data_IF_245463125398
#
_entry.id   IF_245463125398
#
_cell.length_a   1.000
_cell.length_b   1.000
_cell.length_c   1.000
_cell.angle_alpha   90.00
_cell.angle_beta   90.00
_cell.angle_gamma   90.00
#
_symmetry.space_group_name_H-M   'P 1'
#
loop_
_entity.id
_entity.type
_entity.pdbx_description
1 polymer ?
#
# COMPACT_ATOMS: atom_id res chain seq x y z
N UNK A 1 -61.66 5.79 3.87
CA UNK A 1 -60.07 5.68 3.46
C UNK A 1 -59.14 6.54 3.39
N UNK A 2 -60.00 7.59 2.88
CA UNK A 2 -58.67 9.06 2.95
C UNK A 2 -57.11 9.14 3.70
N UNK A 3 -57.81 9.26 5.24
CA UNK A 3 -56.79 9.55 5.75
C UNK A 3 -55.53 8.53 5.88
N UNK A 4 -55.70 7.42 5.91
CA UNK A 4 -55.19 6.33 5.52
C UNK A 4 -53.50 6.59 4.83
N UNK A 5 -54.22 7.32 3.78
CA UNK A 5 -53.30 7.90 2.21
C UNK A 5 -52.42 8.86 2.55
N UNK A 6 -53.02 10.16 3.49
CA UNK A 6 -51.98 10.97 3.71
C UNK A 6 -50.96 10.65 4.81
N UNK A 7 -50.95 10.33 6.00
CA UNK A 7 -50.36 9.27 6.67
C UNK A 7 -48.76 8.82 6.11
N UNK A 8 -49.93 7.56 4.95
CA UNK A 8 -48.77 7.48 4.41
C UNK A 8 -47.47 7.91 3.21
N UNK A 9 -48.09 9.43 2.81
CA UNK A 9 -47.43 10.09 2.15
C UNK A 9 -46.75 10.73 2.91
N UNK A 10 -46.96 11.72 3.79
CA UNK A 10 -46.24 12.30 4.88
C UNK A 10 -44.95 11.18 4.99
N UNK A 11 -44.79 10.15 5.98
CA UNK A 11 -44.07 8.96 6.06
C UNK A 11 -43.40 8.81 4.78
N UNK A 12 -43.24 8.28 3.83
CA UNK A 12 -42.70 8.26 2.23
C UNK A 12 -41.95 9.12 2.19
N UNK A 13 -42.82 10.70 2.16
CA UNK A 13 -41.70 11.40 2.23
C UNK A 13 -40.42 11.50 3.46
N UNK A 14 -41.25 12.25 4.39
CA UNK A 14 -40.13 11.56 5.78
C UNK A 14 -38.99 11.33 5.42
N UNK A 15 -39.02 9.39 5.19
CA UNK A 15 -38.30 8.72 4.99
C UNK A 15 -37.58 8.82 3.18
N UNK A 16 -38.14 9.67 2.48
CA UNK A 16 -37.55 9.86 1.51
C UNK A 16 -36.24 11.20 1.54
N UNK A 17 -36.67 12.20 2.40
CA UNK A 17 -36.30 13.34 2.64
C UNK A 17 -35.02 12.69 3.69
N UNK A 18 -34.91 11.85 4.89
CA UNK A 18 -34.07 11.43 5.53
C UNK A 18 -33.01 10.81 4.97
N UNK A 19 -33.61 9.87 3.92
CA UNK A 19 -32.36 8.88 3.09
C UNK A 19 -31.93 10.19 2.12
N UNK A 20 -32.03 11.47 1.83
CA UNK A 20 -31.30 12.23 0.81
C UNK A 20 -30.79 12.81 1.42
N UNK A 21 -31.15 13.37 3.23
CA UNK A 21 -30.05 13.83 3.79
C UNK A 21 -28.80 13.33 4.08
N UNK A 22 -29.47 11.93 4.86
CA UNK A 22 -28.22 10.79 4.68
C UNK A 22 -27.14 11.34 3.72
N UNK A 23 -27.56 10.27 2.28
CA UNK A 23 -26.82 10.74 0.85
C UNK A 23 -25.79 11.66 1.23
N UNK A 24 -26.50 13.11 1.47
CA UNK A 24 -25.62 14.09 1.47
C UNK A 24 -24.42 14.55 2.78
N UNK A 25 -24.64 13.87 4.18
CA UNK A 25 -23.82 14.06 4.87
C UNK A 25 -23.23 12.88 4.63
N UNK A 26 -23.56 11.98 3.94
CA UNK A 26 -22.06 10.68 3.66
C UNK A 26 -21.31 11.09 2.70
N UNK A 27 -21.54 11.94 1.50
CA UNK A 27 -20.84 12.29 0.23
C UNK A 27 -20.16 14.09 1.01
N UNK A 28 -20.71 14.76 1.91
CA UNK A 28 -19.96 15.76 2.35
C UNK A 28 -18.85 14.47 3.31
N UNK A 29 -18.91 13.95 4.10
CA UNK A 29 -17.83 13.57 4.91
C UNK A 29 -17.01 12.36 4.41
N UNK A 30 -16.95 12.42 2.98
CA UNK A 30 -15.88 11.62 2.28
C UNK A 30 -14.92 12.07 1.01
N UNK A 31 -15.79 13.74 1.24
CA UNK A 31 -15.43 14.33 0.28
C UNK A 31 -13.43 14.73 0.30
N UNK A 32 -12.57 14.76 -0.62
CA UNK A 32 -12.76 14.83 -1.84
C UNK A 32 -12.22 13.21 -2.40
N UNK A 33 -12.61 11.94 -1.64
CA UNK A 33 -12.32 10.74 -1.70
C UNK A 33 -13.30 9.71 -2.53
N UNK A 34 -14.13 10.29 -2.97
CA UNK A 34 -15.51 9.61 -3.12
C UNK A 34 -15.65 8.06 -4.26
N UNK A 35 -14.54 7.75 -4.52
CA UNK A 35 -13.77 6.82 -5.24
C UNK A 35 -13.81 5.59 -3.75
N UNK A 36 -13.43 6.39 -2.67
CA UNK A 36 -13.51 5.03 -1.74
C UNK A 36 -14.43 5.23 -0.74
N UNK A 37 -15.87 5.61 -1.56
CA UNK A 37 -17.07 5.73 -0.78
C UNK A 37 -17.76 4.11 -0.90
N UNK A 38 -17.38 3.65 0.43
CA UNK A 38 -18.91 3.02 0.91
C UNK A 38 -19.25 2.99 2.45
N UNK A 39 -20.98 2.72 1.84
CA UNK A 39 -21.97 2.61 3.12
C UNK A 39 -21.62 2.21 4.50
N UNK A 40 -22.05 3.02 5.36
CA UNK A 40 -21.85 2.24 6.90
C UNK A 40 -22.21 0.81 6.91
N UNK A 41 -23.37 0.14 6.41
CA UNK A 41 -23.38 -1.46 6.46
C UNK A 41 -22.05 -2.24 5.81
N UNK A 42 -21.50 -1.19 4.72
CA UNK A 42 -20.15 -1.89 4.14
C UNK A 42 -18.90 -1.81 5.05
N UNK A 43 -18.96 -1.06 6.43
CA UNK A 43 -18.37 -0.81 7.10
C UNK A 43 -17.89 0.77 6.68
N UNK A 44 -17.76 1.59 5.87
CA UNK A 44 -17.48 2.67 5.61
C UNK A 44 -16.28 2.79 4.75
N UNK A 45 -15.68 4.07 4.13
CA UNK A 45 -14.78 4.24 3.65
C UNK A 45 -13.24 3.72 3.98
N UNK A 46 -13.41 3.62 5.17
CA UNK A 46 -12.08 3.01 6.06
C UNK A 46 -11.86 1.26 5.57
N UNK A 47 -13.16 0.50 5.68
CA UNK A 47 -13.32 -0.87 5.54
C UNK A 47 -13.54 -1.44 3.55
N UNK A 48 -13.95 -0.36 3.43
CA UNK A 48 -13.96 -0.46 1.48
C UNK A 48 -13.30 -1.32 1.11
N UNK A 49 -11.89 -1.26 1.16
CA UNK A 49 -10.68 -1.84 0.90
C UNK A 49 -11.14 -3.43 1.13
N UNK A 50 -11.75 -3.74 2.19
CA UNK A 50 -12.28 -5.43 2.07
C UNK A 50 -13.46 -6.08 1.32
N UNK A 51 -14.05 -5.14 0.65
CA UNK A 51 -15.57 -5.72 -0.29
C UNK A 51 -15.08 -5.79 -1.35
N UNK A 52 -14.40 -4.39 -2.17
CA UNK A 52 -14.33 -4.26 -3.63
C UNK A 52 -12.68 -4.21 -3.84
N UNK A 53 -11.87 -4.77 -4.20
CA UNK A 53 -10.21 -4.08 -4.43
C UNK A 53 -9.94 -4.57 -5.64
N UNK A 54 -10.44 -3.50 -6.60
CA UNK A 54 -9.80 -3.26 -7.82
C UNK A 54 -9.64 -1.88 -8.51
N UNK A 55 -10.15 -1.40 -9.35
CA UNK A 55 -10.21 -0.36 -10.33
C UNK A 55 -10.83 0.40 -9.87
N UNK A 56 -12.33 0.59 -8.55
CA UNK A 56 -12.60 1.89 -7.84
C UNK A 56 -12.18 1.88 -6.54
N UNK A 57 -11.22 1.99 -6.17
CA UNK A 57 -10.81 2.67 -4.87
C UNK A 57 -9.19 3.86 -5.21
N UNK A 58 -9.06 4.01 -6.17
CA UNK A 58 -7.96 5.30 -5.95
C UNK A 58 -7.22 5.23 -7.55
N UNK A 59 -7.38 6.00 -8.45
CA UNK A 59 -6.81 6.65 -9.77
C UNK A 59 -6.23 8.01 -9.30
N UNK A 60 -5.36 7.86 -8.27
CA UNK A 60 -4.42 9.04 -7.62
C UNK A 60 -4.81 10.34 -6.75
N UNK A 61 -6.12 9.97 -6.47
CA UNK A 61 -6.34 11.43 -5.69
C UNK A 61 -5.92 11.04 -4.40
N UNK A 62 -5.73 9.94 -4.17
CA UNK A 62 -4.75 9.58 -2.59
C UNK A 62 -3.61 9.56 -2.63
N UNK A 63 -2.70 9.89 -3.95
CA UNK A 63 -1.34 10.35 -3.88
C UNK A 63 -1.46 11.82 -3.46
N UNK A 64 -2.25 13.11 -3.35
CA UNK A 64 -2.23 13.72 -2.68
C UNK A 64 -2.90 13.95 -1.29
N UNK A 65 -3.51 13.19 -0.88
CA UNK A 65 -3.76 12.74 0.59
C UNK A 65 -2.55 12.13 1.05
N UNK A 66 -1.85 11.42 0.64
CA UNK A 66 -0.55 10.89 1.16
C UNK A 66 0.37 11.77 1.22
N UNK A 67 0.52 12.89 0.23
CA UNK A 67 1.68 14.16 0.35
C UNK A 67 0.87 14.78 1.64
N UNK A 68 -0.07 15.10 1.62
CA UNK A 68 -0.91 16.08 3.43
C UNK A 68 -0.58 14.81 4.35
N UNK A 69 -0.48 13.64 4.24
CA UNK A 69 -0.33 12.92 5.67
C UNK A 69 1.61 13.21 5.71
N UNK A 70 2.02 13.21 4.70
CA UNK A 70 3.54 13.15 4.88
C UNK A 70 4.01 14.78 5.53
N UNK A 71 3.40 16.02 5.29
CA UNK A 71 3.45 17.10 5.82
C UNK A 71 2.99 17.35 6.64
N UNK A 72 2.08 16.44 7.44
CA UNK A 72 1.32 17.12 8.57
C UNK A 72 2.23 16.12 9.82
N UNK A 73 2.80 14.92 9.44
CA UNK A 73 3.39 14.16 10.36
C UNK A 73 4.98 14.32 9.69
N UNK A 74 5.75 15.63 9.42
CA UNK A 74 6.91 16.00 9.08
C UNK A 74 7.81 14.67 8.64
N UNK A 75 7.04 13.67 7.61
CA UNK A 75 7.73 12.93 6.94
C UNK A 75 8.30 13.22 5.86
N UNK A 76 9.73 13.49 5.16
CA UNK A 76 10.62 14.02 4.58
C UNK A 76 10.57 12.88 3.44
N UNK A 77 10.50 11.52 4.00
CA UNK A 77 10.44 10.78 2.69
C UNK A 77 9.98 9.36 3.54
N UNK A 78 9.34 8.31 2.99
CA UNK A 78 9.03 7.19 3.13
C UNK A 78 8.53 5.79 2.51
N UNK A 79 8.58 5.10 2.80
CA UNK A 79 8.99 3.83 2.24
C UNK A 79 7.05 3.53 1.52
N UNK A 80 7.41 3.06 0.35
CA UNK A 80 6.26 2.73 -0.36
C UNK A 80 5.87 2.19 -1.88
N UNK A 81 5.29 0.84 -1.01
CA UNK A 81 4.64 -0.24 -2.08
C UNK A 81 3.45 0.29 -2.64
N UNK A 82 3.56 0.93 -4.04
CA UNK A 82 2.22 1.46 -4.87
C UNK A 82 1.44 0.41 -5.86
N UNK A 83 0.34 0.47 -5.93
CA UNK A 83 -0.77 0.15 -7.23
C UNK A 83 -1.03 1.25 -8.27
N UNK A 84 -0.52 0.67 -9.30
CA UNK A 84 -1.62 2.01 -10.33
C UNK A 84 -0.28 2.83 -11.13
N UNK A 85 -1.15 3.73 -12.00
CA UNK A 85 -0.27 4.26 -13.43
C UNK A 85 0.00 5.43 -13.30
N UNK A 86 -0.24 5.92 -11.78
CA UNK A 86 0.05 7.67 -11.49
C UNK A 86 1.49 7.39 -10.22
N UNK A 87 2.50 7.60 -10.84
CA UNK A 87 3.48 7.66 -10.08
C UNK A 87 3.57 8.57 -8.97
N UNK A 88 3.10 8.36 -7.52
CA UNK A 88 2.75 9.18 -6.61
C UNK A 88 4.28 10.66 -6.24
N UNK A 89 4.69 9.90 -7.10
CA UNK A 89 5.64 11.01 -7.30
C UNK A 89 5.79 12.48 -7.73
N UNK A 90 4.99 12.73 -8.79
CA UNK A 90 4.28 13.63 -9.11
C UNK A 90 3.48 14.42 -8.55
N UNK A 91 2.71 14.10 -7.29
CA UNK A 91 2.27 14.83 -6.47
C UNK A 91 3.21 15.05 -5.28
N UNK A 92 4.23 15.23 -5.40
CA UNK A 92 5.03 15.60 -4.11
C UNK A 92 5.68 14.50 -3.67
N UNK A 93 5.03 13.10 -3.48
CA UNK A 93 5.11 12.28 -2.51
C UNK A 93 6.75 11.40 -2.62
N UNK A 94 7.62 11.72 -1.76
CA UNK A 94 8.69 11.66 -1.99
C UNK A 94 8.74 10.41 -1.16
N UNK A 95 9.45 8.97 -1.87
CA UNK A 95 9.35 7.34 -1.38
C UNK A 95 10.75 6.53 -1.57
N UNK A 96 11.34 6.10 -0.64
CA UNK A 96 12.05 5.08 -1.27
C UNK A 96 11.27 3.39 -2.20
N UNK A 97 11.18 3.22 -3.22
CA UNK A 97 10.26 2.29 -3.81
C UNK A 97 10.47 0.94 -2.15
N UNK A 98 9.54 0.18 -2.35
CA UNK A 98 9.26 -1.07 -1.73
C UNK A 98 8.37 -1.92 -2.66
N UNK A 99 8.10 -3.27 -3.16
CA UNK A 99 7.62 -3.89 -4.28
C UNK A 99 6.47 -3.98 -4.10
N UNK A 100 5.75 -3.30 -5.15
CA UNK A 100 4.31 -2.95 -5.27
C UNK A 100 4.34 -3.47 -7.35
N UNK A 101 2.89 -3.44 -7.32
CA UNK A 101 2.69 -3.51 -8.57
C UNK A 101 2.88 -2.41 -10.19
N UNK A 102 2.62 -1.44 -9.55
CA UNK A 102 3.40 -0.22 -10.06
C UNK A 102 4.80 0.69 -10.19
N UNK A 103 4.92 0.73 -11.22
CA UNK A 103 6.66 1.95 -11.14
C UNK A 103 7.30 1.48 -10.66
N UNK A 104 7.61 -0.09 -10.59
CA UNK A 104 9.30 -1.03 -10.74
C UNK A 104 10.24 -0.30 -11.17
N UNK A 105 10.10 -0.16 -12.72
CA UNK A 105 10.91 0.60 -13.51
C UNK A 105 11.52 1.96 -12.82
N UNK A 106 10.65 3.20 -12.74
CA UNK A 106 10.71 4.41 -11.94
C UNK A 106 11.73 3.95 -10.52
N UNK A 107 11.46 2.71 -9.72
CA UNK A 107 12.54 2.53 -8.54
C UNK A 107 13.63 2.62 -9.35
N UNK A 108 14.07 1.72 -10.61
CA UNK A 108 15.31 1.01 -10.92
C UNK A 108 15.78 2.61 -11.59
N UNK A 109 14.94 3.85 -11.87
CA UNK A 109 15.95 4.88 -12.31
C UNK A 109 15.82 5.86 -11.19
N UNK A 110 15.55 5.86 -9.80
CA UNK A 110 15.52 6.91 -9.04
C UNK A 110 15.77 6.04 -7.70
N UNK A 111 17.13 5.52 -7.21
CA UNK A 111 17.66 4.93 -6.14
C UNK A 111 17.39 5.85 -4.81
N UNK A 112 16.18 6.39 -4.69
CA UNK A 112 15.90 6.99 -3.67
C UNK A 112 16.16 6.05 -2.02
N UNK A 113 16.87 6.23 -0.97
CA UNK A 113 16.72 5.64 0.49
C UNK A 113 16.50 6.51 1.09
N UNK A 114 15.34 6.06 2.16
CA UNK A 114 15.27 6.37 3.54
C UNK A 114 16.24 6.40 4.20
N UNK A 115 16.92 7.46 5.34
CA UNK A 115 17.91 7.65 5.92
C UNK A 115 18.14 6.72 6.97
N UNK A 116 18.37 6.48 7.37
CA UNK A 116 18.95 5.49 9.13
C UNK A 116 18.64 6.18 9.94
N UNK A 117 19.01 7.77 9.96
CA UNK A 117 19.02 8.90 10.84
C UNK A 117 17.29 9.57 11.35
N UNK A 118 16.76 9.13 10.34
CA UNK A 118 15.32 9.64 10.65
C UNK A 118 14.62 9.32 12.11
N UNK A 119 13.71 10.13 12.46
CA UNK A 119 13.32 9.87 13.87
C UNK A 119 12.06 8.57 13.59
N UNK A 120 12.01 8.86 12.54
CA UNK A 120 10.56 8.16 12.23
C UNK A 120 10.57 7.60 10.83
N UNK A 121 10.19 6.07 10.77
CA UNK A 121 9.81 5.54 9.43
C UNK A 121 8.45 5.00 9.05
N UNK A 122 7.72 5.18 7.96
CA UNK A 122 6.76 4.93 7.58
C UNK A 122 6.71 4.25 6.52
N UNK A 123 6.18 2.77 6.50
CA UNK A 123 5.65 2.27 5.71
C UNK A 123 4.29 2.44 4.56
N UNK A 124 4.28 2.88 3.61
CA UNK A 124 3.03 3.15 3.38
C UNK A 124 2.54 1.95 1.74
N UNK A 125 1.24 1.19 1.95
CA UNK A 125 1.11 0.05 1.17
C UNK A 125 -0.42 0.74 0.38
N UNK A 126 -0.13 0.53 -0.70
CA UNK A 126 -2.10 0.46 -1.83
C UNK A 126 -2.67 -0.55 -1.09
N UNK A 127 -4.14 -0.51 -0.99
CA UNK A 127 -4.73 -1.62 -0.56
C UNK A 127 -4.49 -2.82 -1.45
N UNK A 128 -4.68 -2.46 -2.48
CA UNK A 128 -4.80 -3.07 -3.91
C UNK A 128 -2.96 -4.19 -3.50
N UNK A 129 -2.14 -3.35 -3.08
CA UNK A 129 -0.15 -4.19 -2.97
C UNK A 129 -0.70 -5.23 -1.44
N UNK A 130 -1.26 -4.45 -0.86
CA UNK A 130 -1.26 -5.49 0.70
C UNK A 130 -2.45 -6.62 0.25
N UNK A 131 -3.62 -6.57 -0.48
CA UNK A 131 -4.27 -8.24 -0.60
C UNK A 131 -3.41 -8.50 -2.29
N UNK A 132 -2.37 -8.06 -2.97
CA UNK A 132 -1.78 -9.06 -3.93
C UNK A 132 -2.74 -9.43 -4.78
N UNK A 133 -3.95 -8.27 -4.93
CA UNK A 133 -4.70 -8.50 -6.35
C UNK A 133 -4.14 -8.40 -7.56
N UNK A 134 -2.59 -8.09 -7.91
CA UNK A 134 -2.12 -8.06 -9.15
C UNK A 134 -0.29 -9.07 -9.00
N UNK A 135 -0.71 -10.00 -8.04
CA UNK A 135 0.67 -10.56 -7.85
C UNK A 135 -0.45 -12.51 -7.59
N UNK A 136 -0.65 -12.74 -9.02
CA UNK A 136 -0.97 -13.65 -8.76
C UNK A 136 -0.35 -14.74 -10.59
N UNK A 137 0.64 -15.51 -9.79
CA UNK A 137 0.85 -16.19 -10.80
C UNK A 137 0.52 -17.49 -10.96
N UNK A 138 -0.04 -17.91 -11.86
CA UNK A 138 -0.42 -19.46 -12.08
C UNK A 138 0.80 -20.62 -12.32
N UNK A 139 0.59 -21.10 -11.30
CA UNK A 139 1.72 -22.42 -11.67
C UNK A 139 1.77 -23.10 -12.87
N UNK A 140 2.57 -24.37 -13.01
CA UNK A 140 2.13 -25.03 -14.29
C UNK A 140 1.27 -25.86 -14.33
N UNK A 141 0.60 -25.77 -12.93
CA UNK A 141 -0.86 -27.18 -13.06
C UNK A 141 -2.27 -26.01 -12.92
N UNK A 142 -2.02 -24.96 -13.40
CA UNK A 142 -2.86 -23.83 -13.21
C UNK A 142 -3.37 -23.26 -12.02
N UNK A 143 -2.65 -23.46 -10.57
CA UNK A 143 -3.33 -23.18 -9.98
C UNK A 143 -2.55 -21.16 -9.39
N UNK A 144 -3.18 -20.26 -8.91
CA UNK A 144 -2.65 -19.18 -8.85
C UNK A 144 -2.40 -19.18 -7.32
N UNK A 145 -0.64 -19.09 -7.61
CA UNK A 145 0.11 -19.00 -6.31
C UNK A 145 -0.35 -17.47 -5.55
N UNK A 146 -1.01 -16.72 -5.43
CA UNK A 146 -1.14 -16.06 -4.87
C UNK A 146 -0.01 -15.54 -3.98
N UNK A 147 1.42 -14.52 -4.52
CA UNK A 147 2.41 -14.44 -3.43
C UNK A 147 1.98 -12.73 -2.69
N UNK A 148 1.45 -13.24 -1.28
CA UNK A 148 0.95 -13.11 -0.40
C UNK A 148 1.85 -12.03 0.31
N UNK A 149 2.48 -10.77 -0.59
CA UNK A 149 4.04 -10.19 -0.19
C UNK A 149 3.84 -9.22 0.89
N UNK A 150 2.68 -9.28 1.23
CA UNK A 150 2.45 -8.07 2.66
C UNK A 150 1.46 -8.94 3.59
N UNK A 151 1.31 -10.04 3.85
CA UNK A 151 0.38 -10.77 4.46
C UNK A 151 0.27 -10.51 6.08
N UNK A 152 1.54 -10.53 6.46
CA UNK A 152 1.80 -10.27 8.14
C UNK A 152 1.57 -9.04 8.26
N UNK A 153 0.89 -7.89 7.37
CA UNK A 153 0.67 -6.55 7.48
C UNK A 153 -1.21 -6.37 7.51
N UNK A 154 -1.61 -7.28 7.40
CA UNK A 154 -3.38 -7.86 7.29
C UNK A 154 -3.89 -7.53 8.57
N UNK A 155 -3.46 -8.55 9.47
CA UNK A 155 -3.52 -8.25 10.82
C UNK A 155 -3.57 -7.05 11.47
N UNK A 156 -2.50 -6.09 11.05
CA UNK A 156 -1.92 -4.99 11.76
C UNK A 156 -2.50 -3.75 11.38
N UNK A 157 -2.87 -2.95 12.62
CA UNK A 157 -4.06 -1.81 12.02
C UNK A 157 -2.96 -0.74 12.05
N UNK A 158 -3.29 0.32 10.85
CA UNK A 158 -2.48 1.06 10.29
C UNK A 158 -2.58 2.36 11.14
N UNK A 159 -1.12 3.12 11.20
CA UNK A 159 -1.20 4.27 12.00
C UNK A 159 -1.89 5.39 11.17
N UNK A 160 -2.04 5.41 9.81
CA UNK A 160 -3.17 6.23 9.18
C UNK A 160 -3.45 5.45 7.82
N UNK A 161 -5.07 5.89 6.91
CA UNK A 161 -5.25 5.28 6.02
C UNK A 161 -5.05 6.93 5.06
N UNK A 162 -4.67 7.29 4.41
CA UNK A 162 -4.16 8.72 3.84
C UNK A 162 -5.31 8.29 2.32
N UNK A 163 -6.45 9.32 1.87
CA UNK A 163 -7.45 8.97 1.07
C UNK A 163 -8.07 7.39 0.94
N UNK A 164 -8.38 6.89 2.39
CA UNK A 164 -8.39 5.44 2.32
C UNK A 164 -8.06 4.23 1.57
N UNK A 165 -7.43 4.71 0.63
CA UNK A 165 -6.61 3.60 -0.42
C UNK A 165 -5.55 3.51 -0.22
N UNK A 166 -4.61 4.25 0.70
CA UNK A 166 -3.41 3.53 1.82
C UNK A 166 -3.24 3.55 3.16
N UNK A 167 -2.42 2.58 3.36
CA UNK A 167 -2.29 1.90 4.58
C UNK A 167 -0.96 2.64 5.17
N UNK A 168 -1.23 3.58 6.14
CA UNK A 168 0.42 3.56 7.19
C UNK A 168 0.89 3.02 8.02
N UNK A 169 1.92 2.37 8.09
CA UNK A 169 2.47 1.49 9.28
C UNK A 169 3.82 2.23 9.66
N UNK A 170 3.99 2.10 10.97
CA UNK A 170 4.97 2.79 11.37
C UNK A 170 6.47 1.26 11.65
N UNK A 171 7.27 1.20 11.10
CA UNK A 171 8.00 0.52 11.02
C UNK A 171 9.69 1.13 11.72
N UNK A 172 9.28 2.11 12.44
CA UNK A 172 10.70 2.65 13.32
C UNK A 172 11.41 2.01 13.90
N UNK A 173 12.65 1.96 13.30
CA UNK A 173 13.72 1.23 14.09
C UNK A 173 12.93 -0.50 14.40
N UNK A 174 12.89 -0.91 13.15
CA UNK A 174 11.61 -2.66 13.22
C UNK A 174 12.75 -3.37 12.17
N UNK A 175 13.65 -4.05 13.06
CA UNK A 175 14.68 -5.04 12.29
C UNK A 175 14.06 -5.50 11.73
N UNK A 176 12.81 -6.64 11.84
CA UNK A 176 11.89 -7.55 11.09
C UNK A 176 11.48 -6.97 9.86
N UNK A 177 10.69 -5.57 9.81
CA UNK A 177 10.32 -4.72 8.67
C UNK A 177 11.07 -4.44 7.69
N UNK A 178 12.62 -4.10 8.09
CA UNK A 178 13.58 -3.61 7.10
C UNK A 178 14.22 -5.21 6.49
N UNK A 179 14.51 -6.27 7.70
CA UNK A 179 14.60 -7.61 7.02
C UNK A 179 13.76 -7.99 5.55
N UNK A 180 12.12 -7.86 6.10
CA UNK A 180 11.46 -8.52 5.55
C UNK A 180 11.31 -7.78 3.30
N UNK A 181 11.34 -6.32 4.16
CA UNK A 181 11.61 -5.45 2.79
C UNK A 181 12.70 -5.76 1.78
N UNK A 182 13.96 -6.28 3.03
CA UNK A 182 14.92 -6.29 1.90
C UNK A 182 15.28 -7.63 1.29
N UNK A 183 14.34 -8.71 1.68
CA UNK A 183 14.09 -9.83 0.83
C UNK A 183 12.94 -9.69 -0.07
N UNK A 184 11.93 -9.06 -0.12
CA UNK A 184 11.55 -8.37 -0.87
C UNK A 184 12.04 -7.44 -2.03
N UNK A 185 12.75 -6.85 -1.86
CA UNK A 185 13.56 -5.87 -2.80
C UNK A 185 14.95 -6.84 -3.60
N UNK A 186 15.58 -8.36 -2.37
CA UNK A 186 16.37 -9.17 -3.21
C UNK A 186 15.46 -10.23 -4.14
N UNK A 187 14.00 -10.38 -3.99
CA UNK A 187 13.31 -10.99 -5.02
C UNK A 187 12.63 -10.67 -6.17
N UNK A 188 12.86 -9.17 -6.13
CA UNK A 188 12.71 -8.14 -7.21
C UNK A 188 13.88 -7.77 -8.29
N UNK A 189 15.16 -8.44 -8.03
CA UNK A 189 16.28 -8.11 -8.75
C UNK A 189 16.80 -6.53 -8.40
N UNK A 190 16.31 -5.84 -7.37
CA UNK A 190 16.76 -4.66 -5.84
C UNK A 190 17.60 -5.00 -5.83
N UNK A 191 18.99 -5.66 -6.00
CA UNK A 191 20.35 -6.13 -5.22
C UNK A 191 20.90 -4.66 -4.30
N UNK A 192 20.76 -3.44 -4.80
CA UNK A 192 20.96 -2.33 -4.24
C UNK A 192 20.71 -2.05 -2.73
N UNK A 193 18.66 -1.84 -2.82
CA UNK A 193 18.34 -1.73 -2.12
C UNK A 193 18.04 -2.72 -1.12
N UNK A 194 17.90 -3.97 -1.62
CA UNK A 194 18.57 -4.97 -0.51
C UNK A 194 19.56 -5.55 0.23
N UNK A 195 20.66 -5.11 -0.41
CA UNK A 195 22.06 -4.86 0.56
C UNK A 195 21.59 -3.88 1.83
N UNK A 196 20.96 -2.68 0.89
CA UNK A 196 20.94 -1.49 1.80
C UNK A 196 19.85 -1.49 3.17
N UNK A 197 19.08 -2.18 3.24
CA UNK A 197 18.07 -2.21 4.11
C UNK A 197 18.12 -3.73 4.95
N UNK A 198 18.98 -4.86 4.16
CA UNK A 198 19.90 -5.97 5.10
C UNK A 198 20.45 -5.42 6.60
N UNK A 199 21.71 -4.57 5.63
CA UNK A 199 22.87 -4.05 6.28
C UNK A 199 21.61 -2.86 7.37
N UNK A 200 21.06 -2.82 7.46
CA UNK A 200 20.09 -1.17 8.48
C UNK A 200 19.38 -2.36 9.59
N UNK A 201 18.70 -3.85 9.16
CA UNK A 201 18.34 -4.44 9.45
C UNK A 201 19.40 -5.13 10.67
N UNK A 202 20.42 -5.80 9.89
CA UNK A 202 21.60 -5.65 11.06
C UNK A 202 22.24 -4.93 11.71
N UNK A 203 22.33 -3.88 11.84
CA UNK A 203 22.10 -2.88 12.65
C UNK A 203 21.67 -2.56 13.82
N UNK A 204 20.41 -2.82 13.41
CA UNK A 204 19.14 -2.95 14.76
C UNK A 204 19.18 -4.15 15.65
N UNK A 205 19.75 -5.13 14.49
CA UNK A 205 19.56 -6.64 15.01
C UNK A 205 20.62 -7.57 14.62
N UNK A 206 21.85 -7.95 15.20
CA UNK A 206 22.82 -8.23 14.17
C UNK A 206 22.38 -9.56 14.25
N UNK A 207 21.59 -10.49 14.85
CA UNK A 207 21.35 -11.90 15.25
C UNK A 207 20.04 -12.12 13.85
N UNK A 208 19.76 -11.20 12.89
CA UNK A 208 18.85 -11.09 12.17
C UNK A 208 19.10 -12.11 11.25
N UNK A 209 18.61 -13.18 10.89
CA UNK A 209 18.38 -14.39 10.17
C UNK A 209 18.74 -14.16 8.81
N UNK A 210 16.62 -13.40 8.66
CA UNK A 210 16.48 -12.87 7.12
C UNK A 210 17.17 -12.08 6.52
N UNK A 211 18.02 -11.01 7.02
CA UNK A 211 19.04 -9.76 6.82
C UNK A 211 20.05 -10.89 6.50
N UNK A 212 20.79 -11.43 7.08
CA UNK A 212 21.75 -12.09 7.27
C UNK A 212 21.52 -12.70 5.42
N UNK A 213 21.05 -13.71 5.69
CA UNK A 213 20.65 -14.76 4.00
C UNK A 213 20.42 -13.77 3.09
N UNK A 214 19.74 -12.86 3.04
CA UNK A 214 20.07 -11.49 2.06
C UNK A 214 20.82 -11.26 1.41
N UNK A 215 21.93 -10.79 2.48
CA UNK A 215 23.68 -10.75 2.35
C UNK A 215 24.50 -11.51 1.83
N UNK A 216 24.13 -13.06 1.93
CA UNK A 216 24.43 -14.15 1.36
C UNK A 216 24.28 -14.20 0.30
N UNK A 217 23.17 -14.59 0.11
CA UNK A 217 22.31 -14.26 -1.50
C UNK A 217 23.03 -13.73 -2.51
N UNK A 218 23.11 -12.31 -1.83
CA UNK A 218 24.03 -11.65 -2.86
C UNK A 218 25.18 -11.53 -3.31
N UNK A 219 26.04 -11.88 -2.20
CA UNK A 219 27.79 -12.48 -2.29
C UNK A 219 27.64 -13.67 -3.26
N UNK A 220 26.65 -14.62 -2.73
CA UNK A 220 26.75 -15.91 -4.04
C UNK A 220 26.31 -15.77 -5.63
N UNK A 221 25.33 -14.67 -6.02
CA UNK A 221 25.24 -14.23 -6.65
C UNK A 221 25.94 -13.42 -7.82
N UNK A 222 27.25 -12.30 -6.86
CA UNK A 222 28.23 -11.91 -7.33
C UNK A 222 29.76 -12.41 -7.67
N UNK A 223 29.10 -14.20 -7.63
CA UNK A 223 30.39 -14.94 -7.59
C UNK A 223 30.11 -15.83 -8.69
N UNK A 224 28.79 -16.23 -9.10
CA UNK A 224 28.18 -17.11 -10.10
C UNK A 224 28.31 -16.28 -11.69
N UNK A 225 29.41 -16.38 -12.30
CA UNK A 225 29.60 -16.22 -13.82
C UNK A 225 28.50 -15.83 -14.60
N UNK A 226 28.25 -14.59 -15.02
CA UNK A 226 26.93 -14.41 -15.91
C UNK A 226 26.89 -14.76 -16.89
N UNK A 227 25.35 -16.28 -17.10
CA UNK A 227 24.89 -16.71 -17.63
C UNK A 227 24.47 -15.36 -19.22
N UNK A 228 25.39 -15.62 -20.01
CA UNK A 228 24.97 -14.75 -21.38
C UNK A 228 23.37 -15.31 -21.71
N UNK A 229 22.58 -14.64 -22.29
CA UNK A 229 21.44 -14.64 -22.74
C UNK A 229 22.00 -15.88 -24.42
N UNK A 230 20.94 -16.51 -24.09
CA UNK A 230 21.57 -17.78 -25.93
C UNK A 230 21.08 -16.49 -26.48
N UNK A 231 21.70 -16.11 -27.72
CA UNK A 231 21.71 -15.91 -29.29
C UNK A 231 21.27 -16.50 -29.62
N UNK A 232 19.91 -16.22 -30.18
CA UNK A 232 19.23 -16.98 -31.15
C UNK A 232 18.41 -15.82 -32.02
#
# INVERSE_FOLDING_TARGET
MAVTDHWKRVAVQGLAAACVAWNVVEAGLVAPYHLAYFNELAGGPRNGHLHLLDSNLDWGQSAKALRSFMVGDNLPVIYCAYSGNSDPWYYGVRYQYTPGSGNLDNAKQRPIRVPDDLPREILVLSAMVLHSVHFSDADATGRVATHDLYAPLRGMKPVAMPGYSFLAYDITRDPGAHAYIASLDLSFGLKDLAEYEARKSLRLDPGNAIAQAVLDKLKEDAVAPGTAPPGG
#
